data_IF_986346508306
#
_entry.id   IF_986346508306
#
_cell.length_a   1.000
_cell.length_b   1.000
_cell.length_c   1.000
_cell.angle_alpha   90.00
_cell.angle_beta   90.00
_cell.angle_gamma   90.00
#
_symmetry.space_group_name_H-M   'P 1'
#
loop_
_entity.id
_entity.type
_entity.pdbx_description
1 polymer ?
#
# COMPACT_ATOMS: atom_id res chain seq x y z
N UNK A 1 9.88 7.28 -21.12
CA UNK A 1 8.62 6.15 -20.45
C UNK A 1 8.61 6.79 -18.78
N UNK A 2 7.28 6.88 -17.97
CA UNK A 2 8.04 6.92 -16.70
C UNK A 2 7.52 5.87 -16.06
N UNK A 3 8.96 5.11 -15.41
CA UNK A 3 7.97 3.88 -14.54
C UNK A 3 7.83 3.83 -13.71
N UNK A 4 7.84 4.67 -12.83
CA UNK A 4 7.29 5.42 -11.07
C UNK A 4 6.10 5.65 -10.76
N UNK A 5 5.64 4.90 -9.72
CA UNK A 5 4.42 4.91 -9.20
C UNK A 5 4.55 5.91 -7.50
N UNK A 6 3.67 6.64 -7.00
CA UNK A 6 3.36 6.68 -5.75
C UNK A 6 2.39 6.74 -5.26
N UNK A 7 2.16 5.59 -4.72
CA UNK A 7 0.51 5.82 -4.08
C UNK A 7 0.29 6.39 -2.42
N UNK A 8 -0.52 7.52 -2.50
CA UNK A 8 -0.57 7.83 -1.23
C UNK A 8 -2.26 7.27 -0.73
N UNK A 9 -2.17 6.27 0.25
CA UNK A 9 -3.55 6.41 0.90
C UNK A 9 -3.94 7.26 1.94
N UNK A 10 -4.77 7.52 1.93
CA UNK A 10 -5.02 9.27 2.90
C UNK A 10 -6.81 8.59 3.51
N UNK A 11 -6.85 7.98 2.79
CA UNK A 11 -8.49 7.24 3.32
C UNK A 11 -8.50 6.83 4.90
N UNK A 12 -9.50 6.69 6.11
CA UNK A 12 -9.70 6.10 7.10
C UNK A 12 -10.91 5.03 6.83
N UNK A 13 -11.19 4.59 5.13
CA UNK A 13 -12.74 3.96 5.00
C UNK A 13 -11.78 1.81 4.47
N UNK A 14 -11.95 1.64 5.52
CA UNK A 14 -11.16 -0.11 5.03
C UNK A 14 -11.07 -0.58 3.39
N UNK A 15 -12.35 -0.35 2.85
CA UNK A 15 -12.17 -0.76 1.89
C UNK A 15 -11.43 0.03 0.73
N UNK A 16 -11.23 1.14 1.13
CA UNK A 16 -10.80 1.93 0.12
C UNK A 16 -8.65 1.73 0.67
N UNK A 17 -8.38 1.03 1.31
CA UNK A 17 -7.61 1.37 2.00
C UNK A 17 -7.07 -0.70 1.35
N UNK A 18 -8.03 -1.54 1.56
CA UNK A 18 -7.77 -2.90 0.90
C UNK A 18 -7.60 -2.64 -0.92
N UNK A 19 -8.36 -1.78 -1.36
CA UNK A 19 -8.69 -1.61 -3.03
C UNK A 19 -7.06 -0.89 -3.35
N UNK A 20 -6.76 0.28 -2.68
CA UNK A 20 -5.42 0.62 -2.61
C UNK A 20 -3.85 0.06 -2.82
N UNK A 21 -4.17 -0.97 -1.69
CA UNK A 21 -2.81 -1.95 -1.13
C UNK A 21 -2.94 -2.72 -1.97
N UNK A 22 -4.42 -3.70 -2.59
CA UNK A 22 -3.75 -4.73 -3.61
C UNK A 22 -3.77 -3.97 -4.82
N UNK A 23 -4.09 -2.76 -5.45
CA UNK A 23 -3.46 -1.79 -6.68
C UNK A 23 -2.00 -1.64 -6.11
N UNK A 24 -1.08 -1.34 -5.38
CA UNK A 24 0.09 -1.09 -5.61
C UNK A 24 0.89 -2.24 -5.28
N UNK A 25 0.31 -3.02 -5.01
CA UNK A 25 1.32 -4.67 -4.96
C UNK A 25 0.68 -5.15 -5.76
N UNK A 26 0.00 -5.51 -6.48
CA UNK A 26 -0.26 -5.68 -7.89
C UNK A 26 0.69 -4.88 -9.28
N UNK A 27 0.89 -3.46 -9.14
CA UNK A 27 1.56 -2.60 -9.25
C UNK A 27 3.19 -2.69 -9.57
N UNK A 28 3.59 -3.66 -8.49
CA UNK A 28 5.02 -4.34 -7.90
C UNK A 28 5.54 -5.51 -8.67
N UNK A 29 4.26 -6.43 -7.90
CA UNK A 29 4.50 -7.83 -8.31
C UNK A 29 4.41 -8.23 -9.64
N UNK A 30 3.44 -7.69 -10.41
CA UNK A 30 3.30 -7.91 -11.79
C UNK A 30 4.38 -7.39 -12.83
N UNK A 31 5.45 -6.21 -12.06
CA UNK A 31 6.02 -5.48 -13.17
C UNK A 31 5.27 -4.47 -14.24
N UNK A 32 3.91 -4.31 -13.49
CA UNK A 32 3.17 -2.74 -14.48
C UNK A 32 4.26 -1.60 -14.10
N UNK A 33 5.11 -1.35 -13.04
CA UNK A 33 5.64 -0.25 -12.91
C UNK A 33 7.22 -0.78 -12.32
N UNK A 34 8.40 -0.49 -12.55
CA UNK A 34 9.37 -0.53 -11.81
C UNK A 34 10.00 -0.30 -10.60
N UNK A 35 9.17 0.69 -9.92
CA UNK A 35 9.56 1.68 -8.84
C UNK A 35 8.22 2.11 -8.29
N UNK A 36 7.65 1.34 -6.94
CA UNK A 36 5.94 1.17 -6.85
C UNK A 36 6.64 2.36 -4.97
N UNK A 37 6.48 3.14 -4.88
CA UNK A 37 6.58 3.33 -3.20
C UNK A 37 4.83 3.78 -3.15
N UNK A 38 4.34 3.21 -1.35
CA UNK A 38 3.36 3.59 -1.14
C UNK A 38 3.65 4.29 0.26
N UNK A 39 2.74 5.39 0.83
CA UNK A 39 2.69 6.21 1.46
C UNK A 39 1.27 6.34 2.09
N UNK A 40 1.74 6.12 3.90
CA UNK A 40 0.79 6.09 4.55
C UNK A 40 0.66 7.31 5.15
N UNK A 41 -0.46 8.05 4.89
CA UNK A 41 -0.70 9.55 5.06
C UNK A 41 -2.04 9.93 5.59
N UNK A 42 -1.92 10.07 7.31
CA UNK A 42 -3.37 10.42 7.94
C UNK A 42 -3.66 9.38 8.62
N UNK A 43 -5.65 9.44 8.33
CA UNK A 43 -6.27 8.45 8.54
C UNK A 43 -6.00 6.87 8.67
N UNK A 44 -5.20 6.82 6.88
CA UNK A 44 -4.33 5.60 7.30
C UNK A 44 -3.60 4.89 8.34
N UNK A 45 -2.77 5.36 8.26
CA UNK A 45 -2.37 5.14 9.88
C UNK A 45 -2.69 4.30 10.48
N UNK A 46 -3.80 5.09 11.22
CA UNK A 46 -4.80 4.46 12.38
C UNK A 46 -5.18 3.27 11.98
N UNK A 47 -5.91 3.74 10.89
CA UNK A 47 -6.38 2.56 10.24
C UNK A 47 -6.44 1.10 10.34
N UNK A 48 -5.17 1.33 9.33
CA UNK A 48 -3.79 0.31 9.22
C UNK A 48 -3.25 -0.72 10.48
N UNK A 49 -3.00 0.25 11.74
CA UNK A 49 -2.37 0.01 12.55
C UNK A 49 -3.54 -1.08 13.60
N UNK A 50 -4.40 -0.41 13.46
CA UNK A 50 -5.61 -0.93 14.31
C UNK A 50 -6.77 -2.09 14.04
N UNK A 51 -6.90 -2.44 12.17
CA UNK A 51 -7.33 -3.21 11.86
C UNK A 51 -6.24 -4.65 11.04
N UNK A 52 -6.67 -5.52 11.39
CA UNK A 52 -5.89 -6.57 11.61
C UNK A 52 -5.74 -7.35 9.91
N UNK A 53 -6.97 -7.22 9.24
CA UNK A 53 -6.72 -7.55 8.00
C UNK A 53 -5.78 -6.95 7.04
N UNK A 54 -5.92 -5.15 7.28
CA UNK A 54 -5.16 -4.33 6.67
C UNK A 54 -3.80 -4.28 7.01
N UNK A 55 -3.76 -4.73 8.37
CA UNK A 55 -2.14 -4.84 9.03
C UNK A 55 -1.74 -6.34 8.72
N UNK A 56 -2.33 -7.27 8.28
CA UNK A 56 -1.44 -8.76 7.60
C UNK A 56 -1.54 -7.96 6.40
N UNK A 57 -2.33 -7.10 5.07
CA UNK A 57 -2.02 -7.04 4.25
C UNK A 57 -0.36 -6.30 3.69
N UNK A 58 -0.23 -5.46 4.41
CA UNK A 58 0.89 -4.48 4.90
C UNK A 58 1.83 -5.56 5.24
N UNK A 59 1.76 -6.12 6.21
CA UNK A 59 3.46 -7.45 6.59
C UNK A 59 3.29 -8.26 5.30
N UNK A 60 2.48 -8.38 4.45
CA UNK A 60 2.47 -9.17 2.84
C UNK A 60 3.61 -8.53 2.22
N UNK A 61 3.43 -7.02 2.07
CA UNK A 61 3.52 -6.09 1.08
C UNK A 61 4.97 -5.79 1.62
N UNK A 62 5.36 -6.07 3.33
CA UNK A 62 6.70 -5.85 3.67
C UNK A 62 7.77 -7.15 3.39
N UNK A 63 7.28 -8.30 3.42
CA UNK A 63 7.50 -9.40 3.11
C UNK A 63 8.34 -9.18 1.65
N UNK A 64 7.39 -9.12 0.88
CA UNK A 64 7.64 -9.40 -0.69
C UNK A 64 9.09 -7.83 -1.31
N UNK A 65 9.26 -6.83 0.18
CA UNK A 65 10.46 -5.80 -0.12
C UNK A 65 9.38 -4.40 -0.53
N UNK A 66 7.89 -4.44 -0.79
CA UNK A 66 7.34 -3.40 -0.58
C UNK A 66 7.09 -2.89 0.45
N UNK A 67 8.02 -2.01 1.17
CA UNK A 67 7.86 -1.35 2.64
C UNK A 67 7.08 -0.30 2.10
N UNK A 68 6.10 0.02 2.89
CA UNK A 68 5.19 1.72 3.01
C UNK A 68 5.87 2.44 4.07
N UNK A 69 5.84 3.61 3.41
CA UNK A 69 6.86 5.29 4.44
C UNK A 69 4.93 5.44 4.89
N UNK A 70 5.45 5.51 6.55
CA UNK A 70 4.11 6.36 7.25
C UNK A 70 4.88 6.95 7.98
#
# INVERSE_FOLDING_TARGET
MNDKLAVILASGDPRVLEMGLMCARSAAKRGWMSDVKVFLFGPSETQIATDPALGEAVGAMIEEGLVPVA
#
